data_IF_614865776053
#
_entry.id   IF_614865776053
#
_cell.length_a   1.000
_cell.length_b   1.000
_cell.length_c   1.000
_cell.angle_alpha   90.00
_cell.angle_beta   90.00
_cell.angle_gamma   90.00
#
_symmetry.space_group_name_H-M   'P 1'
#
loop_
_entity.id
_entity.type
_entity.pdbx_description
1 polymer ?
#
# COMPACT_ATOMS: atom_id res chain seq x y z
N UNK A 1 -6.25 -15.36 3.49
CA UNK A 1 -6.63 -16.03 5.00
C UNK A 1 -7.54 -16.78 5.02
N UNK A 2 -7.58 -18.21 5.47
CA UNK A 2 -8.67 -18.87 5.62
C UNK A 2 -8.89 -19.01 6.52
N UNK A 3 -10.34 -18.65 6.87
CA UNK A 3 -11.02 -18.18 7.74
C UNK A 3 -11.81 -20.05 7.94
N UNK A 4 -12.38 -20.73 9.21
CA UNK A 4 -12.52 -21.51 9.95
C UNK A 4 -13.97 -20.69 9.78
N UNK A 5 -14.92 -21.28 8.71
CA UNK A 5 -16.52 -21.35 8.66
C UNK A 5 -17.01 -22.40 7.70
N UNK A 6 -17.67 -22.64 8.03
CA UNK A 6 -18.55 -24.15 7.75
C UNK A 6 -17.19 -25.21 8.37
N UNK A 7 -18.09 -26.16 9.20
CA UNK A 7 -18.04 -27.35 9.52
C UNK A 7 -16.98 -28.66 8.95
N UNK A 8 -16.19 -27.95 8.31
CA UNK A 8 -15.42 -28.85 6.75
C UNK A 8 -14.12 -29.36 7.08
N UNK A 9 -13.41 -29.02 8.60
CA UNK A 9 -12.11 -29.83 9.16
C UNK A 9 -12.63 -29.73 11.01
N UNK A 10 -12.03 -30.83 11.56
CA UNK A 10 -11.64 -31.17 12.95
C UNK A 10 -10.35 -30.10 13.38
N UNK A 11 -10.48 -29.77 15.07
CA UNK A 11 -9.48 -28.94 15.30
C UNK A 11 -7.93 -30.04 14.79
N UNK A 12 -8.05 -31.30 15.21
CA UNK A 12 -6.90 -32.25 15.15
C UNK A 12 -6.02 -31.88 13.74
N UNK A 13 -6.89 -32.14 12.59
CA UNK A 13 -6.82 -31.70 11.08
C UNK A 13 -5.77 -30.28 11.28
N UNK A 14 -6.64 -28.94 12.32
CA UNK A 14 -6.40 -28.10 11.87
C UNK A 14 -4.52 -27.98 12.41
N UNK A 15 -4.53 -28.72 13.71
CA UNK A 15 -3.43 -28.39 14.88
C UNK A 15 -2.22 -29.21 14.14
N UNK A 16 -2.89 -30.11 13.37
CA UNK A 16 -1.96 -30.88 12.34
C UNK A 16 -1.10 -30.47 10.92
N UNK A 17 -1.43 -29.62 10.61
CA UNK A 17 -1.05 -28.75 9.78
C UNK A 17 -1.51 -27.35 9.98
N UNK A 18 -1.12 -27.11 11.06
CA UNK A 18 -0.75 -25.80 11.59
C UNK A 18 0.82 -25.34 11.44
N UNK A 19 1.55 -26.12 11.28
CA UNK A 19 3.03 -25.87 10.61
C UNK A 19 3.21 -25.60 9.32
N UNK A 20 2.04 -25.66 8.44
CA UNK A 20 2.57 -24.99 6.82
C UNK A 20 1.66 -24.19 7.00
N UNK A 21 0.76 -23.39 8.08
CA UNK A 21 0.50 -22.00 7.90
C UNK A 21 0.90 -20.95 7.91
N UNK A 22 0.92 -19.86 7.08
CA UNK A 22 1.32 -19.02 7.22
C UNK A 22 2.76 -19.13 6.30
N UNK A 23 3.24 -20.60 5.93
CA UNK A 23 4.35 -19.92 4.90
C UNK A 23 4.11 -19.32 3.51
N UNK A 24 4.98 -18.06 3.31
CA UNK A 24 5.32 -17.41 2.31
C UNK A 24 6.28 -18.06 1.30
N UNK A 25 6.08 -18.31 0.00
CA UNK A 25 7.12 -18.52 -1.16
C UNK A 25 7.38 -17.50 -1.89
N UNK A 26 8.46 -16.67 -1.63
CA UNK A 26 8.79 -15.75 -2.72
C UNK A 26 9.81 -16.62 -3.62
N UNK A 27 9.30 -16.21 -4.99
CA UNK A 27 9.88 -16.53 -6.03
C UNK A 27 10.60 -15.65 -6.67
N UNK A 28 12.45 -15.41 -6.98
CA UNK A 28 13.11 -14.22 -7.73
C UNK A 28 13.51 -14.93 -8.67
N UNK A 29 14.38 -13.94 -9.52
CA UNK A 29 15.11 -14.04 -10.55
C UNK A 29 16.42 -13.31 -10.25
N UNK A 30 16.70 -12.79 -8.97
CA UNK A 30 17.52 -12.38 -8.79
C UNK A 30 18.63 -13.13 -7.58
N UNK A 31 19.74 -13.55 -8.14
CA UNK A 31 20.45 -14.19 -7.28
C UNK A 31 21.66 -13.20 -6.05
N UNK A 32 20.19 -13.56 -5.16
CA UNK A 32 20.68 -12.42 -3.75
C UNK A 32 20.46 -13.10 -2.72
N UNK A 33 20.91 -12.47 -1.73
CA UNK A 33 20.37 -13.29 -0.02
C UNK A 33 19.22 -13.60 0.23
N UNK A 34 18.59 -14.45 0.43
CA UNK A 34 16.46 -14.44 0.92
C UNK A 34 16.56 -13.76 1.72
N UNK A 35 17.25 -13.35 2.35
CA UNK A 35 16.89 -11.97 3.27
C UNK A 35 16.55 -10.92 2.60
N UNK A 36 17.50 -10.28 1.84
CA UNK A 36 17.65 -9.13 0.48
C UNK A 36 16.27 -9.53 -0.23
N UNK A 37 16.10 -10.46 -0.25
CA UNK A 37 14.78 -11.08 -1.23
C UNK A 37 13.44 -10.82 -0.75
N UNK A 38 13.32 -11.00 0.46
CA UNK A 38 12.64 -10.84 1.63
C UNK A 38 12.32 -9.29 1.62
N UNK A 39 13.10 -8.61 2.14
CA UNK A 39 13.24 -7.15 2.48
C UNK A 39 12.65 -6.27 1.09
N UNK A 40 13.19 -7.05 0.09
CA UNK A 40 12.59 -6.19 -1.16
C UNK A 40 11.03 -6.13 -2.03
N UNK A 41 10.79 -7.41 -1.40
CA UNK A 41 9.22 -7.87 -1.48
C UNK A 41 8.42 -7.30 -0.13
N UNK A 42 8.65 -6.78 0.69
CA UNK A 42 8.42 -6.40 1.67
C UNK A 42 7.79 -4.65 1.52
N UNK A 43 8.95 -3.96 0.57
CA UNK A 43 8.71 -2.43 0.25
C UNK A 43 7.72 -2.63 -0.63
N UNK A 44 6.98 -3.51 -1.27
CA UNK A 44 6.15 -3.68 -1.74
C UNK A 44 4.32 -2.94 -0.72
N UNK A 45 4.91 -3.01 0.38
CA UNK A 45 3.69 -2.12 0.98
C UNK A 45 3.83 -0.73 1.18
N UNK A 46 4.95 -0.05 0.55
CA UNK A 46 4.89 1.31 0.22
C UNK A 46 3.77 1.69 -1.07
N UNK A 47 3.71 0.41 -2.28
CA UNK A 47 2.54 0.72 -3.05
C UNK A 47 1.14 0.54 -2.23
N UNK A 48 0.57 0.07 -1.71
CA UNK A 48 -0.31 -0.19 -0.74
C UNK A 48 -0.98 1.56 -0.19
N UNK A 49 0.48 1.43 1.03
CA UNK A 49 -0.04 3.13 1.45
C UNK A 49 -0.04 3.68 0.14
N UNK A 50 0.88 4.21 -1.06
CA UNK A 50 0.59 4.58 -2.33
C UNK A 50 -0.88 5.11 -2.50
N UNK A 51 -1.16 3.87 -2.40
CA UNK A 51 -2.95 3.57 -3.63
C UNK A 51 -3.63 4.52 -2.13
N UNK A 52 -3.43 4.04 -0.57
CA UNK A 52 -4.40 4.31 0.20
C UNK A 52 -4.35 5.65 0.07
N UNK A 53 -3.13 6.60 0.30
CA UNK A 53 -2.92 8.35 0.07
C UNK A 53 -3.97 8.39 -1.36
N UNK A 54 -3.55 8.02 -1.89
CA UNK A 54 -4.59 8.04 -3.23
C UNK A 54 -5.51 8.42 -3.29
N UNK A 55 -6.61 7.48 -3.08
CA UNK A 55 -7.81 7.52 -2.34
C UNK A 55 -8.66 8.44 -1.59
N UNK A 56 -7.70 8.38 -0.44
CA UNK A 56 -8.32 9.10 0.70
C UNK A 56 -7.71 10.41 1.17
N UNK A 57 -6.36 10.60 0.73
CA UNK A 57 -5.92 11.99 0.74
C UNK A 57 -6.26 12.96 -0.44
N UNK A 58 -6.37 12.51 -1.63
CA UNK A 58 -6.32 12.99 -2.65
C UNK A 58 -7.71 12.65 -3.20
N UNK A 59 -8.50 11.99 -2.69
CA UNK A 59 -10.01 12.22 -2.90
C UNK A 59 -10.29 11.56 -4.51
N UNK A 60 -9.15 10.87 -5.25
CA UNK A 60 -9.52 10.32 -6.58
C UNK A 60 -10.05 10.26 -7.13
N UNK A 61 -11.06 9.08 -6.48
CA UNK A 61 -12.30 8.17 -6.83
C UNK A 61 -13.27 8.95 -7.18
N UNK A 62 -13.53 10.49 -7.35
CA UNK A 62 -14.71 11.51 -7.64
C UNK A 62 -13.92 12.17 -9.12
N UNK A 63 -13.90 11.03 -10.07
CA UNK A 63 -13.42 12.06 -10.91
C UNK A 63 -14.91 12.20 -11.99
N UNK A 64 -15.61 13.28 -11.98
CA UNK A 64 -16.70 13.80 -12.71
C UNK A 64 -16.15 14.37 -14.06
N UNK A 65 -15.30 13.19 -14.63
CA UNK A 65 -14.44 13.51 -16.24
C UNK A 65 -14.94 12.86 -17.03
N UNK A 66 -15.79 14.06 -18.10
CA UNK A 66 -16.51 13.90 -19.54
C UNK A 66 -15.49 13.11 -20.81
N UNK A 67 -14.22 13.57 -20.44
CA UNK A 67 -13.71 13.30 -21.97
C UNK A 67 -12.16 12.65 -21.60
N UNK A 68 -12.13 12.10 -22.19
CA UNK A 68 -10.57 11.23 -21.83
C UNK A 68 -9.16 11.92 -22.08
N UNK A 69 -9.45 13.29 -22.25
CA UNK A 69 -8.15 14.04 -22.32
C UNK A 69 -8.29 14.76 -20.83
N UNK A 70 -9.16 14.98 -20.55
CA UNK A 70 -9.43 15.54 -18.98
C UNK A 70 -8.94 14.64 -18.02
N UNK A 71 -9.96 12.73 -18.39
CA UNK A 71 -8.48 11.92 -17.63
C UNK A 71 -7.41 11.30 -17.38
N UNK A 72 -6.84 11.85 -18.50
CA UNK A 72 -5.02 11.87 -18.80
C UNK A 72 -4.33 12.92 -17.78
N UNK A 73 -5.42 14.07 -17.88
CA UNK A 73 -4.85 15.26 -17.40
C UNK A 73 -4.69 14.99 -15.71
N UNK A 74 -6.18 14.61 -15.00
CA UNK A 74 -6.52 14.20 -14.00
C UNK A 74 -5.84 12.98 -13.31
N UNK A 75 -5.31 12.11 -13.80
CA UNK A 75 -4.12 11.19 -14.01
C UNK A 75 -2.83 12.00 -13.40
N UNK A 76 -2.46 12.28 -14.13
CA UNK A 76 -0.97 13.41 -14.30
C UNK A 76 -0.94 14.28 -13.22
N UNK A 77 -2.01 14.94 -12.79
CA UNK A 77 -2.13 16.04 -11.72
C UNK A 77 -2.41 15.02 -10.42
N UNK A 78 -2.83 13.80 -10.45
CA UNK A 78 -2.58 12.81 -8.84
C UNK A 78 -1.04 12.06 -8.81
N UNK A 79 -0.48 11.71 -9.59
CA UNK A 79 0.45 11.28 -9.56
C UNK A 79 1.85 12.24 -9.15
N UNK A 80 1.09 13.61 -9.52
CA UNK A 80 2.33 14.36 -9.33
C UNK A 80 2.12 14.84 -7.55
N UNK A 81 0.49 14.87 -7.17
CA UNK A 81 0.31 15.24 -6.10
C UNK A 81 0.94 14.35 -5.34
N UNK A 82 0.91 13.08 -5.50
CA UNK A 82 1.03 11.90 -4.75
C UNK A 82 2.96 11.99 -4.85
N UNK A 83 3.57 12.06 -5.71
CA UNK A 83 4.66 12.50 -5.64
C UNK A 83 5.16 13.34 -4.52
N UNK A 84 4.80 14.45 -4.34
CA UNK A 84 4.90 16.08 -3.59
C UNK A 84 4.05 15.26 -2.31
N UNK A 85 3.10 14.52 -1.74
CA UNK A 85 2.98 13.75 -0.35
C UNK A 85 4.06 12.99 -0.06
N UNK A 86 5.12 11.89 -0.88
CA UNK A 86 6.16 11.26 -0.57
C UNK A 86 7.11 12.33 -0.20
N UNK A 87 7.74 12.98 -0.60
CA UNK A 87 8.79 14.20 -0.48
C UNK A 87 8.23 14.61 1.01
N UNK A 88 7.35 15.33 0.69
CA UNK A 88 6.88 15.50 2.26
C UNK A 88 6.76 14.49 3.70
N UNK A 89 6.45 13.62 3.31
CA UNK A 89 6.93 12.33 4.47
C UNK A 89 7.97 11.87 4.34
N UNK A 90 9.10 12.22 3.47
CA UNK A 90 10.53 11.99 3.69
C UNK A 90 11.00 13.06 4.25
N UNK A 91 10.30 14.16 4.45
CA UNK A 91 11.07 15.17 4.64
C UNK A 91 10.63 15.08 6.52
N UNK A 92 9.62 14.68 6.91
CA UNK A 92 9.00 15.03 8.51
C UNK A 92 9.78 13.68 9.05
N UNK A 93 9.89 12.49 8.52
CA UNK A 93 11.00 11.66 8.96
C UNK A 93 10.15 11.09 10.31
N UNK A 94 8.90 11.15 10.37
CA UNK A 94 7.60 10.09 10.96
C UNK A 94 7.20 11.17 12.00
N UNK A 95 7.77 12.44 11.98
CA UNK A 95 7.55 12.86 13.62
C UNK A 95 5.86 13.59 13.19
N UNK A 96 5.41 13.50 11.90
CA UNK A 96 3.83 14.44 11.91
C UNK A 96 3.60 13.71 10.89
N UNK A 97 1.66 13.29 10.58
CA UNK A 97 1.42 13.07 9.40
C UNK A 97 1.40 13.91 8.55
N UNK A 98 1.59 13.62 6.96
CA UNK A 98 1.92 14.80 5.92
C UNK A 98 0.28 15.55 6.01
N UNK A 99 -0.82 14.73 6.24
CA UNK A 99 -1.64 15.56 6.40
C UNK A 99 -1.89 16.71 7.96
N UNK A 100 -1.17 16.59 8.62
CA UNK A 100 -0.99 17.31 9.88
C UNK A 100 -0.48 19.12 9.20
N UNK A 101 0.87 18.50 8.31
CA UNK A 101 1.92 19.56 8.00
C UNK A 101 0.80 20.71 6.63
N UNK A 102 0.24 19.65 6.07
CA UNK A 102 -1.06 20.46 4.99
C UNK A 102 -1.85 21.24 5.90
N UNK A 103 -2.55 20.86 7.13
CA UNK A 103 -3.41 21.73 7.49
C UNK A 103 -2.41 22.79 8.62
N UNK A 104 -1.74 22.50 8.87
CA UNK A 104 -0.86 23.88 9.33
C UNK A 104 -0.70 24.79 8.37
N UNK A 105 0.02 24.42 6.85
CA UNK A 105 0.21 25.02 5.77
C UNK A 105 -1.41 25.57 5.10
N UNK A 106 -2.13 25.18 5.31
CA UNK A 106 -3.78 25.62 5.01
C UNK A 106 -4.01 26.83 5.94
N UNK A 107 -3.47 27.00 7.19
CA UNK A 107 -3.89 28.57 8.14
C UNK A 107 -2.71 29.42 7.97
N UNK A 108 -2.01 29.43 7.45
CA UNK A 108 -0.90 30.60 7.11
C UNK A 108 -1.25 31.47 5.46
#
# INVERSE_FOLDING_TARGET
>A
LIRIHDHARSRASFAEKSGDFGKLYLISDLDEDPERIYRLYKQREYVEYAFNVYKNDLESDRSYLRDDHMLFSYMFLNLLSLYLHFQILNMISGKYSVRDVLLILSRI
#
